data_IF_394643466399
#
_entry.id   IF_394643466399
#
_cell.length_a   1.000
_cell.length_b   1.000
_cell.length_c   1.000
_cell.angle_alpha   90.00
_cell.angle_beta   90.00
_cell.angle_gamma   90.00
#
_symmetry.space_group_name_H-M   'P 1'
#
loop_
_entity.id
_entity.type
_entity.pdbx_description
1 polymer ?
#
# COMPACT_ATOMS: atom_id res chain seq x y z
N UNK A 1 -17.50 17.86 -22.10
CA UNK A 1 -17.07 16.77 -22.37
C UNK A 1 -15.29 15.91 -21.35
N UNK A 2 -15.50 14.69 -21.72
CA UNK A 2 -14.30 14.21 -20.71
C UNK A 2 -13.13 14.47 -21.85
N UNK A 3 -11.99 14.91 -20.95
CA UNK A 3 -10.90 15.04 -21.32
C UNK A 3 -9.96 14.36 -21.03
N UNK A 4 -8.79 13.48 -21.55
CA UNK A 4 -7.86 12.73 -21.25
C UNK A 4 -6.10 13.58 -20.78
N UNK A 5 -6.14 13.70 -19.72
CA UNK A 5 -4.85 14.44 -19.65
C UNK A 5 -3.68 13.07 -19.39
N UNK A 6 -2.68 13.71 -19.48
CA UNK A 6 -1.46 13.06 -18.99
C UNK A 6 -0.02 13.79 -18.46
N UNK A 7 -0.29 13.25 -17.04
CA UNK A 7 0.71 13.20 -15.60
C UNK A 7 2.08 12.72 -15.99
N UNK A 8 2.88 13.17 -15.25
CA UNK A 8 4.31 12.03 -15.02
C UNK A 8 3.69 11.17 -13.97
N UNK A 9 4.42 9.83 -14.30
CA UNK A 9 4.14 8.63 -13.18
C UNK A 9 4.11 8.87 -11.92
N UNK A 10 5.60 9.59 -11.81
CA UNK A 10 5.76 9.71 -10.55
C UNK A 10 4.27 10.89 -9.38
N UNK A 11 3.69 11.17 -10.59
CA UNK A 11 2.71 12.05 -9.66
C UNK A 11 1.42 10.97 -9.30
N UNK A 12 1.04 10.10 -9.93
CA UNK A 12 0.30 9.31 -9.05
C UNK A 12 -0.14 8.76 -8.16
N UNK A 13 0.58 8.91 -6.87
CA UNK A 13 0.73 8.66 -5.63
C UNK A 13 0.29 10.31 -5.19
N UNK A 14 -0.08 11.43 -5.68
CA UNK A 14 0.27 12.56 -5.23
C UNK A 14 -1.07 13.32 -5.87
N UNK A 15 -1.63 14.63 -5.15
CA UNK A 15 -2.47 15.68 -5.95
C UNK A 15 -3.68 14.97 -5.59
N UNK A 16 -4.26 13.96 -4.91
CA UNK A 16 -5.50 13.37 -4.74
C UNK A 16 -6.22 14.57 -4.21
N UNK A 17 -5.92 15.03 -3.37
CA UNK A 17 -6.92 16.01 -2.21
C UNK A 17 -6.53 17.50 -2.63
N UNK A 18 -7.19 18.10 -2.54
CA UNK A 18 -7.35 19.41 -3.11
C UNK A 18 -6.58 20.38 -1.94
N UNK A 19 -5.50 21.15 -2.50
CA UNK A 19 -4.48 21.93 -1.26
C UNK A 19 -5.66 22.73 -0.48
N UNK A 20 -6.81 23.23 -0.94
CA UNK A 20 -7.71 23.87 0.18
C UNK A 20 -7.88 23.14 1.83
N UNK A 21 -8.41 21.71 1.77
CA UNK A 21 -8.65 20.79 2.54
C UNK A 21 -6.89 20.07 3.37
N UNK A 22 -6.00 20.38 2.95
CA UNK A 22 -4.27 20.64 3.48
C UNK A 22 -3.76 21.64 4.40
N UNK A 23 -3.87 21.20 5.50
CA UNK A 23 -3.22 22.25 6.71
C UNK A 23 -2.25 22.63 6.25
N UNK A 24 -1.67 24.04 6.35
CA UNK A 24 -0.06 24.99 5.96
C UNK A 24 0.97 24.01 6.27
N UNK A 25 2.05 23.98 5.41
CA UNK A 25 2.99 22.90 5.90
C UNK A 25 3.32 21.84 5.86
N UNK A 26 1.99 20.99 5.60
CA UNK A 26 1.53 19.70 5.48
C UNK A 26 1.14 19.25 4.30
N UNK A 27 0.90 17.62 3.72
CA UNK A 27 1.13 17.21 2.58
C UNK A 27 -0.60 16.33 2.91
N UNK A 28 -0.81 15.69 1.63
CA UNK A 28 -2.26 15.07 1.57
C UNK A 28 -1.67 13.76 2.37
N UNK A 29 -0.24 13.30 2.81
CA UNK A 29 -0.32 11.89 3.83
C UNK A 29 -0.99 12.17 5.19
N UNK A 30 -0.60 13.75 5.82
CA UNK A 30 -0.96 14.21 6.86
C UNK A 30 -2.84 13.74 7.15
N UNK A 31 -3.06 13.71 6.33
CA UNK A 31 -4.83 13.82 6.52
C UNK A 31 -5.10 12.10 6.28
N UNK A 32 -4.43 11.22 6.05
CA UNK A 32 -4.56 9.78 6.30
C UNK A 32 -3.97 9.51 7.46
N UNK A 33 -2.31 9.91 7.82
CA UNK A 33 -1.96 9.79 9.35
C UNK A 33 -3.28 9.91 10.36
N UNK A 34 -4.01 10.88 10.08
CA UNK A 34 -4.94 11.34 11.29
C UNK A 34 -5.87 10.52 11.21
N UNK A 35 -6.20 10.18 10.10
CA UNK A 35 -7.77 9.11 9.59
C UNK A 35 -7.21 7.57 10.13
N UNK A 36 -6.05 7.22 9.93
CA UNK A 36 -5.71 5.97 10.24
C UNK A 36 -5.35 5.78 11.47
N UNK A 37 -5.63 5.44 12.45
CA UNK A 37 -5.67 5.24 14.20
C UNK A 37 -5.60 3.33 14.39
N UNK A 38 -4.65 2.62 13.56
CA UNK A 38 -4.77 1.57 13.43
C UNK A 38 -3.85 1.07 14.71
N UNK A 39 -2.90 1.46 15.37
CA UNK A 39 -2.04 1.19 16.76
C UNK A 39 -0.78 0.35 16.00
N UNK A 40 -1.03 0.30 14.70
CA UNK A 40 0.61 -0.52 14.10
C UNK A 40 1.12 1.04 13.91
N UNK A 41 2.97 0.34 14.56
CA UNK A 41 4.06 1.17 13.88
C UNK A 41 4.70 0.45 12.65
N UNK A 42 4.74 1.65 12.00
CA UNK A 42 5.39 1.27 10.43
C UNK A 42 7.18 1.72 10.44
N UNK A 43 7.72 1.18 9.99
CA UNK A 43 9.32 1.24 9.81
C UNK A 43 9.63 1.83 8.35
N UNK A 44 10.27 1.83 7.84
CA UNK A 44 11.23 2.07 6.18
C UNK A 44 11.38 0.35 6.03
N UNK A 45 11.58 0.24 5.01
CA UNK A 45 11.91 -1.20 4.34
C UNK A 45 13.67 -1.37 4.54
N UNK A 46 13.72 -2.77 4.96
CA UNK A 46 15.27 -3.10 4.94
C UNK A 46 16.30 -3.35 3.39
N UNK A 47 17.40 -2.78 3.11
CA UNK A 47 17.52 -3.25 1.82
C UNK A 47 17.13 -5.06 1.59
N UNK A 48 17.43 -5.95 2.61
CA UNK A 48 17.23 -7.50 2.32
C UNK A 48 15.50 -7.50 1.31
N UNK A 49 15.10 -6.56 2.43
CA UNK A 49 13.35 -6.94 2.13
C UNK A 49 13.08 -6.15 0.77
N UNK A 50 13.29 -5.36 0.71
CA UNK A 50 13.65 -4.35 -0.95
C UNK A 50 14.19 -5.13 -2.40
N UNK A 51 15.07 -6.14 -1.94
CA UNK A 51 15.56 -7.20 -3.04
C UNK A 51 14.72 -8.28 -3.15
N UNK A 52 13.88 -8.67 -1.44
CA UNK A 52 13.25 -9.82 -1.81
C UNK A 52 11.74 -9.62 -2.25
N UNK A 53 11.05 -7.83 -2.37
CA UNK A 53 10.42 -7.50 -3.53
C UNK A 53 10.84 -7.48 -4.72
N UNK A 54 11.87 -6.89 -5.18
CA UNK A 54 12.24 -6.82 -6.71
C UNK A 54 12.25 -8.42 -6.94
N UNK A 55 12.66 -9.30 -6.23
CA UNK A 55 12.64 -10.68 -6.47
C UNK A 55 11.16 -11.43 -6.77
N UNK A 56 10.61 -10.74 -6.29
CA UNK A 56 9.19 -10.88 -6.26
C UNK A 56 8.31 -10.49 -7.12
N UNK A 57 9.14 -9.55 -8.29
CA UNK A 57 8.33 -9.25 -9.35
C UNK A 57 7.58 -7.95 -9.05
N UNK A 58 7.91 -7.27 -7.74
CA UNK A 58 7.35 -6.06 -7.77
C UNK A 58 7.72 -5.08 -7.81
N UNK A 59 7.18 -3.77 -8.17
CA UNK A 59 8.04 -2.41 -8.28
C UNK A 59 7.53 -1.08 -7.82
N UNK A 60 8.00 -0.32 -7.64
CA UNK A 60 7.75 0.70 -6.69
C UNK A 60 8.44 2.26 -7.18
N UNK A 61 7.45 3.43 -8.02
CA UNK A 61 8.34 4.60 -7.90
C UNK A 61 9.30 5.31 -6.85
N UNK A 62 9.14 4.69 -5.28
CA UNK A 62 9.93 5.45 -4.62
C UNK A 62 9.81 4.23 -3.17
N UNK A 63 10.77 3.58 -2.96
CA UNK A 63 10.99 1.80 -2.31
C UNK A 63 11.13 2.96 -0.74
N UNK A 64 11.27 3.87 -0.93
CA UNK A 64 11.69 4.64 0.56
C UNK A 64 10.27 5.18 1.12
N UNK A 65 9.07 5.16 0.31
CA UNK A 65 7.56 5.50 0.57
C UNK A 65 7.01 4.19 0.82
N UNK A 66 7.77 3.06 1.07
CA UNK A 66 6.90 2.04 1.71
C UNK A 66 7.60 1.73 2.54
N UNK A 67 6.24 1.97 3.77
CA UNK A 67 6.70 1.20 5.21
C UNK A 67 5.77 0.21 5.78
N UNK A 68 6.41 -0.65 6.65
CA UNK A 68 5.92 -2.25 6.90
C UNK A 68 6.17 -2.26 8.10
N UNK A 69 5.35 -3.18 9.21
CA UNK A 69 5.10 -3.07 10.31
C UNK A 69 6.61 -4.18 11.04
N UNK A 70 7.16 -3.92 12.12
CA UNK A 70 8.19 -5.07 12.49
C UNK A 70 7.90 -6.04 11.99
N UNK A 71 7.21 -6.67 11.73
CA UNK A 71 7.02 -8.55 11.34
C UNK A 71 6.76 -8.64 9.78
N UNK A 72 7.20 -7.55 8.82
CA UNK A 72 6.59 -7.94 7.51
C UNK A 72 7.09 -8.81 7.14
N UNK A 73 6.45 -9.88 6.33
CA UNK A 73 6.99 -10.65 5.67
C UNK A 73 7.00 -10.28 3.80
N UNK A 74 7.93 -10.10 3.42
CA UNK A 74 7.95 -10.07 1.88
C UNK A 74 7.67 -10.76 0.85
N UNK A 75 7.40 -12.20 1.25
CA UNK A 75 7.63 -13.33 0.58
C UNK A 75 5.90 -13.47 0.34
N UNK A 76 5.29 -12.89 0.48
CA UNK A 76 3.86 -12.55 0.75
C UNK A 76 3.25 -11.62 0.02
N UNK A 77 4.05 -10.58 -0.79
CA UNK A 77 3.70 -10.16 -1.87
C UNK A 77 4.31 -9.88 -3.03
N UNK A 78 3.59 -10.13 -3.83
CA UNK A 78 4.09 -10.59 -5.55
C UNK A 78 3.33 -10.21 -6.18
N UNK A 79 4.19 -9.70 -7.06
CA UNK A 79 4.16 -9.13 -8.80
C UNK A 79 2.84 -7.25 -8.28
N UNK A 80 3.00 -6.92 -7.34
CA UNK A 80 2.65 -5.92 -7.46
C UNK A 80 3.60 -4.42 -7.83
N UNK A 81 2.67 -3.32 -8.49
CA UNK A 81 3.13 -1.80 -8.46
C UNK A 81 2.53 -0.91 -7.58
N UNK A 82 3.37 -0.21 -7.28
CA UNK A 82 3.35 0.36 -6.07
C UNK A 82 3.57 1.83 -6.33
N UNK A 83 2.96 3.24 -5.79
CA UNK A 83 2.87 4.32 -6.17
C UNK A 83 2.22 4.89 -4.83
N UNK A 84 3.47 5.97 -4.31
CA UNK A 84 3.15 7.09 -3.82
C UNK A 84 3.27 6.36 -1.84
N UNK A 85 2.99 6.89 -1.15
CA UNK A 85 3.16 6.18 0.42
C UNK A 85 2.31 5.06 0.77
N UNK A 86 2.84 3.92 0.79
CA UNK A 86 2.06 2.99 2.04
C UNK A 86 2.83 2.04 2.82
N UNK A 87 1.46 1.96 3.22
CA UNK A 87 1.72 0.82 4.66
C UNK A 87 1.29 -0.09 4.78
N UNK A 88 2.26 -1.19 5.24
CA UNK A 88 1.72 -2.90 5.08
C UNK A 88 1.88 -3.20 6.93
N UNK A 89 0.63 -3.92 6.99
CA UNK A 89 1.08 -4.53 8.15
C UNK A 89 1.75 -5.43 8.20
N UNK A 90 1.45 -6.75 9.54
CA UNK A 90 1.94 -7.53 9.25
C UNK A 90 1.11 -9.04 8.38
N UNK A 91 2.19 -10.01 7.68
CA UNK A 91 1.36 -10.90 6.54
C UNK A 91 2.48 -12.28 7.47
N UNK A 92 1.66 -12.60 8.16
CA UNK A 92 1.60 -14.10 8.18
C UNK A 92 1.03 -15.43 7.23
N UNK A 93 1.80 -16.77 6.78
CA UNK A 93 1.48 -17.36 6.05
C UNK A 93 0.77 -18.10 5.73
N UNK A 94 -0.26 -18.05 6.24
CA UNK A 94 -1.92 -18.46 6.27
C UNK A 94 -3.05 -18.21 5.60
N UNK A 95 -3.91 -18.83 5.51
CA UNK A 95 -5.30 -18.66 4.42
C UNK A 95 -6.40 -17.84 5.53
N UNK A 96 -7.52 -17.23 5.29
CA UNK A 96 -8.06 -16.93 6.04
C UNK A 96 -9.60 -17.13 4.72
N UNK A 97 -10.62 -17.72 6.31
CA UNK A 97 -11.52 -18.42 5.22
C UNK A 97 -12.89 -17.41 6.10
N UNK A 98 -13.83 -17.30 5.24
CA UNK A 98 -15.35 -16.70 5.40
C UNK A 98 -16.22 -17.33 4.70
N UNK A 99 -17.15 -17.90 5.71
CA UNK A 99 -17.86 -19.20 4.93
C UNK A 99 -16.98 -19.43 4.52
N UNK A 100 -17.29 -20.19 2.89
CA UNK A 100 -16.83 -21.05 1.67
C UNK A 100 -15.61 -20.65 1.37
N UNK A 101 -15.60 -18.68 1.29
CA UNK A 101 -14.36 -18.11 0.93
C UNK A 101 -12.87 -18.87 1.66
N UNK A 102 -12.18 -19.35 0.51
CA UNK A 102 -10.51 -18.78 1.45
C UNK A 102 -9.79 -18.31 0.60
N UNK A 103 -8.86 -16.83 1.22
CA UNK A 103 -8.03 -16.27 0.66
C UNK A 103 -6.77 -16.54 1.31
N UNK A 104 -5.44 -16.63 0.69
CA UNK A 104 -4.17 -16.62 1.38
C UNK A 104 -3.59 -14.86 1.67
N UNK A 105 -3.55 -15.01 2.67
CA UNK A 105 -3.16 -13.36 3.64
C UNK A 105 -1.53 -13.03 2.43
N UNK A 106 -1.55 -11.75 2.26
CA UNK A 106 -0.84 -11.36 1.29
C UNK A 106 -1.18 -10.42 0.16
N UNK A 107 -0.30 -9.67 -0.70
CA UNK A 107 -0.63 -8.89 -1.87
C UNK A 107 0.00 -9.43 -2.97
N UNK A 108 -1.18 -9.80 -3.80
CA UNK A 108 -1.11 -10.19 -5.19
C UNK A 108 -1.36 -9.40 -6.24
N UNK A 109 -0.51 -9.55 -7.24
CA UNK A 109 -1.16 -9.10 -8.81
C UNK A 109 -2.02 -8.17 -8.72
N UNK A 110 -1.44 -6.94 -8.11
CA UNK A 110 -2.44 -5.63 -7.69
C UNK A 110 -1.23 -4.05 -8.51
N UNK A 111 -2.06 -3.38 -8.25
CA UNK A 111 -1.69 -2.00 -8.81
C UNK A 111 -2.29 -1.17 -7.57
N UNK A 112 -1.54 -0.50 -6.43
CA UNK A 112 -1.59 0.02 -5.22
C UNK A 112 -0.96 1.06 -5.08
N UNK A 113 -2.17 2.22 -4.62
CA UNK A 113 -2.03 3.67 -4.75
C UNK A 113 -2.32 4.08 -3.74
N UNK A 114 -1.29 4.62 -2.70
CA UNK A 114 -1.31 5.38 -1.78
C UNK A 114 -2.13 4.88 -0.67
N UNK A 115 -2.12 3.83 -0.07
CA UNK A 115 -2.57 3.03 0.69
C UNK A 115 -2.20 2.43 1.91
N UNK A 116 -2.97 2.35 2.82
CA UNK A 116 -2.46 1.41 4.20
C UNK A 116 -3.27 0.16 4.31
N UNK A 117 -2.51 -0.54 4.70
CA UNK A 117 -2.49 -2.10 4.89
C UNK A 117 -2.61 -2.70 6.31
N UNK A 118 -3.73 -2.86 7.31
CA UNK A 118 -3.43 -3.71 8.35
C UNK A 118 -3.00 -5.33 8.53
N UNK A 119 -3.28 -5.45 9.44
CA UNK A 119 -2.25 -7.01 9.92
C UNK A 119 -3.08 -7.89 8.26
N UNK A 120 -2.44 -8.92 8.38
CA UNK A 120 -3.10 -10.16 7.48
C UNK A 120 -4.36 -9.83 6.34
N UNK A 121 -4.08 -8.92 5.69
CA UNK A 121 -4.90 -8.00 4.28
C UNK A 121 -4.94 -9.48 3.63
N UNK A 122 -6.13 -9.52 2.75
CA UNK A 122 -5.47 -10.43 1.50
C UNK A 122 -6.04 -10.00 0.44
N UNK A 123 -5.25 -9.35 -0.69
CA UNK A 123 -5.29 -8.61 -1.55
C UNK A 123 -5.07 -8.91 -3.17
N UNK A 124 -5.76 -9.31 -4.12
CA UNK A 124 -5.53 -10.29 -5.09
C UNK A 124 -5.76 -9.58 -6.31
N UNK A 125 -5.48 -9.29 -7.37
CA UNK A 125 -5.89 -9.21 -8.52
C UNK A 125 -6.66 -7.87 -8.63
N UNK A 126 -6.32 -7.01 -7.96
CA UNK A 126 -6.43 -5.60 -8.43
C UNK A 126 -6.31 -4.72 -9.13
N UNK A 127 -6.99 -4.77 -10.34
CA UNK A 127 -6.29 -3.82 -11.14
C UNK A 127 -6.10 -2.21 -10.64
N UNK A 128 -6.73 -1.69 -10.07
CA UNK A 128 -6.61 -0.65 -9.59
C UNK A 128 -7.14 -0.18 -8.32
N UNK A 129 -6.25 0.02 -7.10
CA UNK A 129 -6.27 0.22 -5.62
C UNK A 129 -5.67 1.64 -5.28
N UNK A 130 -6.51 2.86 -5.07
CA UNK A 130 -6.12 4.07 -4.78
C UNK A 130 -6.69 4.59 -3.40
N UNK A 131 -5.70 4.79 -2.54
CA UNK A 131 -6.35 5.73 -1.30
C UNK A 131 -6.99 5.19 -0.70
N UNK A 132 -6.85 3.68 -0.43
CA UNK A 132 -8.17 2.97 0.84
C UNK A 132 -7.17 2.61 2.01
N UNK A 133 -7.88 2.74 2.82
CA UNK A 133 -7.59 2.35 4.89
C UNK A 133 -8.06 0.91 4.66
N UNK A 134 -6.96 -0.07 4.64
CA UNK A 134 -7.78 -1.87 4.75
C UNK A 134 -7.51 -2.23 6.34
N UNK A 135 -8.64 -2.42 6.53
CA UNK A 135 -8.42 -2.68 8.63
C UNK A 135 -7.63 -4.04 8.30
N UNK A 136 -7.36 -4.81 9.12
CA UNK A 136 -6.97 -5.79 9.82
C UNK A 136 -8.22 -7.11 9.82
N UNK A 137 -7.24 -8.50 9.13
CA UNK A 137 -8.16 -9.42 8.69
C UNK A 137 -9.17 -8.97 7.58
#
# INVERSE_FOLDING_TARGET
>A
MNIIQKHPVNNLGYSFVEKKYIPRGKDEYYLRNTQNQNGIKYRKLTAQEIEALIRNRNTSDDWNKIFVSRHFNPELVRNCKFHGLIRIGKLEPYYLEFHNLRMPVGIYNSTIISCDFGNNVCIDNVNYFSHYIVGND
#
